data_IF_234788847088
#
_entry.id   IF_234788847088
#
_cell.length_a   1.000
_cell.length_b   1.000
_cell.length_c   1.000
_cell.angle_alpha   90.00
_cell.angle_beta   90.00
_cell.angle_gamma   90.00
#
_symmetry.space_group_name_H-M   'P 1'
#
loop_
_entity.id
_entity.type
_entity.pdbx_description
1 polymer ?
#
# COMPACT_ATOMS: atom_id res chain seq x y z
N UNK A 1 10.64 11.22 -3.43
CA UNK A 1 10.93 10.55 -5.27
C UNK A 1 11.63 8.69 -4.75
N UNK A 2 12.35 8.01 -3.42
CA UNK A 2 12.79 7.14 -3.44
C UNK A 2 11.57 5.72 -3.59
N UNK A 3 10.70 6.16 -3.28
CA UNK A 3 9.42 5.28 -2.61
C UNK A 3 8.73 5.53 -3.13
N UNK A 4 8.54 6.51 -4.50
CA UNK A 4 7.43 6.33 -5.64
C UNK A 4 8.21 5.73 -6.95
N UNK A 5 9.67 5.93 -6.97
CA UNK A 5 10.58 4.78 -7.50
C UNK A 5 10.50 3.37 -7.27
N UNK A 6 10.57 2.70 -5.94
CA UNK A 6 10.07 1.92 -5.52
C UNK A 6 8.98 1.17 -5.91
N UNK A 7 7.96 1.62 -5.70
CA UNK A 7 6.54 1.32 -5.97
C UNK A 7 5.93 1.25 -7.54
N UNK A 8 6.97 1.91 -8.26
CA UNK A 8 6.21 1.83 -9.71
C UNK A 8 7.35 0.85 -10.40
N UNK A 9 8.31 0.25 -9.48
CA UNK A 9 9.41 -0.82 -10.35
C UNK A 9 8.30 -1.92 -9.84
N UNK A 10 7.92 -2.62 -8.73
CA UNK A 10 7.07 -3.39 -8.01
C UNK A 10 5.81 -3.40 -9.01
N UNK A 11 4.97 -2.00 -9.15
CA UNK A 11 3.72 -2.73 -10.58
C UNK A 11 4.23 -2.32 -11.96
N UNK A 12 5.23 -2.07 -12.45
CA UNK A 12 5.94 -2.35 -13.80
C UNK A 12 6.23 -4.11 -13.69
N UNK A 13 6.59 -4.26 -13.04
CA UNK A 13 7.51 -5.98 -12.59
C UNK A 13 6.36 -6.76 -12.85
N UNK A 14 5.35 -6.57 -12.05
CA UNK A 14 3.51 -7.33 -12.26
C UNK A 14 2.68 -6.66 -13.17
N UNK A 15 3.05 -5.54 -14.38
CA UNK A 15 1.97 -5.54 -15.01
C UNK A 15 0.99 -4.63 -14.26
N UNK A 16 0.69 -4.00 -13.28
CA UNK A 16 -0.18 -3.81 -12.44
C UNK A 16 -0.24 -2.17 -12.72
N UNK A 17 -1.35 -1.57 -13.24
CA UNK A 17 -2.18 -0.29 -13.29
C UNK A 17 -2.10 0.61 -11.62
N UNK A 18 -1.43 1.42 -11.38
CA UNK A 18 -1.18 2.16 -10.37
C UNK A 18 -2.74 2.81 -9.97
N UNK A 19 -3.82 2.73 -11.00
CA UNK A 19 -4.81 2.64 -9.98
C UNK A 19 -5.71 1.78 -9.10
N UNK A 20 -5.04 0.56 -9.40
CA UNK A 20 -5.50 -0.69 -8.71
C UNK A 20 -5.61 -0.68 -7.47
N UNK A 21 -3.44 -0.73 -7.48
CA UNK A 21 -3.30 -0.28 -6.27
C UNK A 21 -2.83 0.39 -5.00
N UNK A 22 -3.40 1.65 -5.62
CA UNK A 22 -3.27 2.56 -4.85
C UNK A 22 -4.04 3.29 -4.05
N UNK A 23 -5.30 2.50 -4.45
CA UNK A 23 -6.91 2.72 -3.04
C UNK A 23 -6.49 1.57 -2.05
N UNK A 24 -6.56 0.42 -2.62
CA UNK A 24 -6.28 -0.66 -1.19
C UNK A 24 -4.75 -0.07 -0.46
N UNK A 25 -3.64 0.53 -0.75
CA UNK A 25 -2.64 0.63 -0.11
C UNK A 25 -3.25 1.68 0.73
N UNK A 26 -3.56 2.68 0.44
CA UNK A 26 -3.70 3.76 1.27
C UNK A 26 -4.78 3.03 2.20
N UNK A 27 -6.27 2.57 2.20
CA UNK A 27 -6.90 2.04 3.16
C UNK A 27 -6.18 1.14 4.09
N UNK A 28 -5.28 0.48 3.44
CA UNK A 28 -4.69 -0.56 4.67
C UNK A 28 -3.12 0.58 5.60
N UNK A 29 -2.78 1.81 4.63
CA UNK A 29 -1.94 1.91 5.42
C UNK A 29 -2.83 3.38 6.45
N UNK A 30 -4.20 4.06 6.28
CA UNK A 30 -4.65 4.99 6.65
C UNK A 30 -6.11 4.10 7.45
N UNK A 31 -6.63 3.41 7.04
CA UNK A 31 -8.08 3.02 7.50
C UNK A 31 -9.22 3.99 6.89
N UNK A 32 -8.70 4.55 6.20
CA UNK A 32 -9.19 6.37 5.68
C UNK A 32 -9.67 5.83 3.80
N UNK A 33 -10.66 6.21 3.32
CA UNK A 33 -11.32 6.55 1.87
C UNK A 33 -10.49 7.51 1.76
N UNK A 34 -10.66 8.85 1.95
CA UNK A 34 -10.20 9.81 1.43
C UNK A 34 -8.42 10.07 2.01
N UNK A 35 -7.56 10.19 1.34
CA UNK A 35 -6.04 10.63 2.23
C UNK A 35 -5.46 11.47 1.61
N UNK A 36 -4.21 12.06 1.57
CA UNK A 36 -3.59 12.46 1.05
C UNK A 36 -3.11 11.45 -0.18
N UNK A 37 -1.92 12.49 -0.49
CA UNK A 37 -0.82 11.58 -1.49
C UNK A 37 -0.86 10.17 -1.22
N UNK A 38 -0.82 9.32 -1.88
CA UNK A 38 0.01 8.04 -1.46
C UNK A 38 1.30 7.69 -1.01
N UNK A 39 2.44 8.50 -1.97
CA UNK A 39 3.72 8.95 -1.84
C UNK A 39 4.02 9.82 -0.21
N UNK A 40 3.17 10.74 -0.61
CA UNK A 40 3.69 11.20 0.90
C UNK A 40 2.41 10.46 2.45
N UNK A 41 1.48 9.69 2.42
CA UNK A 41 1.69 8.86 3.42
C UNK A 41 2.86 7.65 3.81
N UNK A 42 3.15 7.12 2.56
CA UNK A 42 4.47 6.78 2.64
C UNK A 42 5.45 7.04 3.50
N UNK A 43 5.89 8.00 2.96
CA UNK A 43 6.64 9.02 3.40
C UNK A 43 6.93 9.60 4.69
N UNK A 44 5.38 9.76 5.31
CA UNK A 44 5.51 10.49 6.91
C UNK A 44 5.31 9.37 7.59
N UNK A 45 4.65 7.96 7.23
CA UNK A 45 4.36 6.20 8.15
C UNK A 45 5.79 6.30 8.31
N UNK A 46 7.35 6.53 7.26
CA UNK A 46 8.19 5.47 6.98
C UNK A 46 7.84 3.65 7.11
N UNK A 47 9.32 3.76 6.66
CA UNK A 47 9.28 2.03 6.30
C UNK A 47 8.89 1.15 6.97
N UNK A 48 9.15 1.21 8.30
CA UNK A 48 8.88 -0.03 9.36
C UNK A 48 7.38 -0.53 9.41
N UNK A 49 6.75 0.89 9.69
CA UNK A 49 5.22 1.06 10.03
C UNK A 49 4.31 0.60 8.65
N UNK A 50 5.07 1.55 7.24
CA UNK A 50 4.18 0.87 6.03
C UNK A 50 4.19 -0.51 6.21
N UNK A 51 5.29 -1.62 6.34
CA UNK A 51 5.60 -2.79 5.98
C UNK A 51 4.72 -3.54 6.97
N UNK A 52 4.84 -3.14 8.22
CA UNK A 52 4.04 -3.67 9.23
C UNK A 52 2.32 -3.64 8.99
N UNK A 53 1.77 -2.52 8.32
CA UNK A 53 0.46 -2.66 7.91
C UNK A 53 0.24 -2.82 6.82
N UNK A 54 1.02 -3.18 6.17
CA UNK A 54 0.77 -3.98 4.95
C UNK A 54 0.76 -5.32 4.67
N UNK A 55 1.60 -5.70 5.82
CA UNK A 55 1.51 -7.11 6.31
C UNK A 55 0.44 -7.69 7.35
N UNK A 56 -0.04 -6.23 7.84
CA UNK A 56 -1.52 -6.49 8.52
C UNK A 56 -2.71 -6.70 7.70
N UNK A 57 -2.84 -6.10 6.91
CA UNK A 57 -3.65 -5.74 5.92
C UNK A 57 -3.89 -7.18 4.85
N UNK A 58 -2.92 -7.52 4.46
CA UNK A 58 -2.30 -9.67 3.67
C UNK A 58 -2.83 -9.79 4.81
N UNK A 59 -2.23 -10.49 6.21
CA UNK A 59 -2.74 -11.61 6.73
C UNK A 59 -4.49 -11.31 7.02
N UNK A 60 -5.19 -10.02 7.35
CA UNK A 60 -6.54 -9.66 7.45
C UNK A 60 -7.32 -10.47 6.13
N UNK A 61 -6.89 -10.00 4.93
CA UNK A 61 -7.38 -10.78 3.66
C UNK A 61 -7.31 -11.78 3.51
N UNK A 62 -6.37 -12.75 3.54
CA UNK A 62 -6.14 -14.38 3.83
C UNK A 62 -7.06 -14.95 4.82
N UNK A 63 -7.36 -14.42 6.21
CA UNK A 63 -7.81 -14.72 6.96
C UNK A 63 -9.05 -14.53 6.70
N UNK A 64 -10.09 -13.80 5.62
CA UNK A 64 -11.12 -13.63 5.26
C UNK A 64 -11.48 -14.62 4.51
N UNK A 65 -10.47 -14.45 3.48
CA UNK A 65 -10.66 -15.78 2.32
C UNK A 65 -10.55 -17.37 2.43
N UNK A 66 -10.32 -17.79 3.81
CA UNK A 66 -10.44 -19.11 4.70
C UNK A 66 -11.61 -19.03 4.93
N UNK A 67 -12.26 -18.37 5.27
CA UNK A 67 -13.79 -18.52 5.64
C UNK A 67 -14.50 -19.12 4.91
#
# INVERSE_FOLDING_TARGET
EQVERAFMNVLNAHNIKLKLLAQPVRVALTAKKVSPGLFEIISTLGKERVVTRLEDAISYMENLARK
#
